data_IF_762318841577
#
_entry.id   IF_762318841577
#
_cell.length_a   1.000
_cell.length_b   1.000
_cell.length_c   1.000
_cell.angle_alpha   90.00
_cell.angle_beta   90.00
_cell.angle_gamma   90.00
#
_symmetry.space_group_name_H-M   'P 1'
#
loop_
_entity.id
_entity.type
_entity.pdbx_description
1 polymer ?
2 non-polymer ?
3 non-polymer ?
4 water ?
#
# COMPACT_ATOMS: atom_id res chain seq x y z
N UNK A 3 -15.90 31.26 19.57
CA UNK A 3 -15.66 31.46 21.00
C UNK A 3 -16.65 30.62 21.80
N UNK A 4 -17.89 30.55 21.32
CA UNK A 4 -18.89 29.75 22.02
C UNK A 4 -18.73 28.38 21.35
N UNK A 5 -18.21 28.41 20.12
CA UNK A 5 -17.98 27.20 19.34
C UNK A 5 -16.78 26.46 19.93
N UNK A 6 -15.83 27.23 20.46
CA UNK A 6 -14.64 26.63 21.06
C UNK A 6 -15.10 25.96 22.36
N UNK A 7 -16.05 26.58 23.04
CA UNK A 7 -16.53 25.99 24.26
C UNK A 7 -17.37 24.77 23.93
N UNK A 8 -18.18 24.85 22.89
CA UNK A 8 -19.00 23.72 22.49
C UNK A 8 -18.08 22.55 22.08
N UNK A 9 -16.94 22.87 21.47
CA UNK A 9 -15.99 21.84 21.03
C UNK A 9 -15.48 21.08 22.26
N UNK A 10 -15.25 21.80 23.36
CA UNK A 10 -14.79 21.17 24.58
C UNK A 10 -15.93 20.38 25.21
N UNK A 11 -17.15 20.91 25.20
CA UNK A 11 -18.29 20.19 25.79
C UNK A 11 -18.46 18.85 25.09
N UNK A 12 -18.36 18.84 23.76
CA UNK A 12 -18.51 17.59 23.04
C UNK A 12 -17.39 16.63 23.37
N UNK A 13 -16.17 17.13 23.46
CA UNK A 13 -15.03 16.28 23.79
C UNK A 13 -15.20 15.67 25.17
N UNK A 14 -15.60 16.49 26.14
CA UNK A 14 -15.80 16.01 27.51
C UNK A 14 -16.93 15.04 27.63
N UNK A 15 -17.99 15.26 26.86
CA UNK A 15 -19.14 14.38 26.92
C UNK A 15 -18.87 13.05 26.24
N UNK A 16 -18.16 13.07 25.11
CA UNK A 16 -17.89 11.82 24.42
C UNK A 16 -16.86 10.97 25.16
N UNK A 17 -15.92 11.59 25.87
CA UNK A 17 -14.94 10.78 26.58
C UNK A 17 -15.54 10.28 27.89
N UNK A 18 -16.48 11.03 28.46
CA UNK A 18 -17.11 10.61 29.71
C UNK A 18 -17.91 9.35 29.46
N UNK A 19 -18.72 9.36 28.41
CA UNK A 19 -19.57 8.23 28.00
C UNK A 19 -18.88 6.96 27.52
N UNK A 20 -17.65 7.13 27.01
CA UNK A 20 -16.81 6.04 26.47
C UNK A 20 -16.58 5.08 27.57
N UNK A 21 -16.34 5.78 28.66
CA UNK A 21 -16.09 5.21 29.94
C UNK A 21 -14.67 4.98 30.36
N UNK A 22 -14.67 4.12 31.37
CA UNK A 22 -13.53 3.61 32.11
C UNK A 22 -12.34 2.91 31.46
N UNK A 23 -12.57 1.94 30.57
CA UNK A 23 -11.44 1.22 29.97
C UNK A 23 -10.69 1.82 28.77
N UNK A 24 -11.42 2.17 27.72
CA UNK A 24 -10.88 2.74 26.50
C UNK A 24 -10.26 4.14 26.57
N UNK A 25 -9.23 4.37 25.76
CA UNK A 25 -8.55 5.65 25.73
C UNK A 25 -8.61 6.31 24.36
N UNK A 26 -9.16 7.51 24.32
CA UNK A 26 -9.30 8.27 23.10
C UNK A 26 -8.25 9.37 23.01
N UNK A 27 -7.48 9.40 21.92
CA UNK A 27 -6.46 10.41 21.76
C UNK A 27 -6.88 11.53 20.80
N UNK A 28 -7.80 11.23 19.90
CA UNK A 28 -8.28 12.23 18.93
C UNK A 28 -9.17 13.27 19.62
N UNK A 29 -8.91 14.54 19.36
CA UNK A 29 -9.72 15.59 19.98
C UNK A 29 -11.09 15.73 19.31
N UNK A 30 -11.29 15.03 18.20
CA UNK A 30 -12.55 15.05 17.45
C UNK A 30 -12.47 13.88 16.48
N UNK A 31 -13.56 13.14 16.31
CA UNK A 31 -13.50 12.02 15.38
C UNK A 31 -13.75 12.45 13.93
N UNK A 32 -12.81 13.24 13.42
CA UNK A 32 -12.87 13.76 12.04
C UNK A 32 -11.51 13.82 11.40
N UNK A 33 -11.51 14.15 10.11
CA UNK A 33 -10.26 14.25 9.37
C UNK A 33 -9.52 15.39 10.08
N UNK A 34 -10.28 16.42 10.50
CA UNK A 34 -9.67 17.57 11.19
C UNK A 34 -8.97 17.12 12.48
N UNK A 35 -9.62 16.28 13.26
CA UNK A 35 -9.00 15.82 14.48
C UNK A 35 -7.74 15.02 14.18
N UNK A 36 -7.79 14.25 13.10
CA UNK A 36 -6.65 13.45 12.70
C UNK A 36 -5.49 14.34 12.23
N UNK A 37 -5.78 15.44 11.55
CA UNK A 37 -4.72 16.32 11.09
C UNK A 37 -4.07 16.90 12.33
N UNK A 38 -4.89 17.39 13.26
CA UNK A 38 -4.34 17.96 14.49
C UNK A 38 -3.58 16.86 15.22
N UNK A 39 -4.09 15.64 15.22
CA UNK A 39 -3.36 14.59 15.91
C UNK A 39 -2.02 14.37 15.19
N UNK A 40 -2.01 14.28 13.86
CA UNK A 40 -0.71 14.06 13.24
C UNK A 40 0.26 15.25 13.27
N UNK A 41 -0.22 16.44 13.65
CA UNK A 41 0.66 17.62 13.72
C UNK A 41 1.18 17.76 15.16
N UNK A 42 0.64 16.97 16.07
CA UNK A 42 1.05 17.00 17.49
C UNK A 42 2.30 16.16 17.70
N UNK A 43 2.96 16.39 18.83
CA UNK A 43 4.19 15.68 19.20
C UNK A 43 4.05 14.19 19.43
N UNK A 44 2.81 13.74 19.69
CA UNK A 44 2.54 12.33 19.95
C UNK A 44 2.64 11.40 18.73
N UNK A 45 2.36 11.95 17.56
CA UNK A 45 2.39 11.19 16.32
C UNK A 45 3.76 11.11 15.63
N UNK A 46 4.60 10.15 16.04
CA UNK A 46 5.92 9.99 15.43
C UNK A 46 5.95 8.90 14.36
N UNK A 47 5.23 7.82 14.60
CA UNK A 47 5.18 6.70 13.66
C UNK A 47 3.84 6.44 12.98
N UNK A 48 3.88 6.35 11.66
CA UNK A 48 2.68 6.09 10.88
C UNK A 48 2.88 4.88 9.99
N UNK A 49 1.88 4.04 9.91
CA UNK A 49 1.97 2.87 9.07
C UNK A 49 0.78 2.92 8.14
N UNK A 50 1.05 2.81 6.86
CA UNK A 50 -0.02 2.84 5.87
C UNK A 50 -0.30 1.40 5.47
N UNK A 51 -1.57 1.06 5.34
CA UNK A 51 -1.93 -0.30 4.93
C UNK A 51 -2.77 0.00 3.70
N UNK A 52 -2.31 -0.40 2.53
CA UNK A 52 -3.06 -0.11 1.34
C UNK A 52 -3.39 -1.27 0.42
N UNK A 53 -4.50 -1.09 -0.30
CA UNK A 53 -4.98 -2.08 -1.25
C UNK A 53 -5.29 -1.49 -2.63
N UNK A 54 -6.00 -2.27 -3.45
CA UNK A 54 -6.38 -1.89 -4.80
C UNK A 54 -7.00 -0.51 -5.00
N UNK A 55 -7.93 -0.14 -4.13
CA UNK A 55 -8.57 1.16 -4.23
C UNK A 55 -7.64 2.34 -4.49
N UNK A 56 -6.38 2.28 -4.06
CA UNK A 56 -5.48 3.43 -4.30
C UNK A 56 -4.85 3.40 -5.69
N UNK A 57 -5.23 2.44 -6.51
CA UNK A 57 -4.69 2.33 -7.86
C UNK A 57 -5.77 2.39 -8.92
N UNK A 58 -7.02 2.47 -8.51
CA UNK A 58 -8.08 2.53 -9.50
C UNK A 58 -7.91 3.76 -10.39
N UNK A 59 -7.59 4.91 -9.80
CA UNK A 59 -7.45 6.11 -10.62
C UNK A 59 -6.22 6.10 -11.54
N UNK A 60 -5.28 5.19 -11.30
CA UNK A 60 -4.09 5.10 -12.15
C UNK A 60 -4.36 4.02 -13.19
N UNK A 61 -5.57 3.45 -13.16
CA UNK A 61 -5.96 2.42 -14.13
C UNK A 61 -5.40 1.02 -14.05
N UNK A 62 -4.99 0.57 -12.87
CA UNK A 62 -4.45 -0.77 -12.75
C UNK A 62 -5.24 -1.59 -11.74
N UNK A 63 -6.13 -2.47 -12.23
CA UNK A 63 -6.94 -3.29 -11.34
C UNK A 63 -6.09 -4.43 -10.78
N UNK A 64 -6.63 -5.12 -9.78
CA UNK A 64 -5.93 -6.25 -9.17
C UNK A 64 -5.98 -7.16 -10.40
N UNK A 65 -4.93 -7.94 -10.62
CA UNK A 65 -4.88 -8.83 -11.76
C UNK A 65 -5.62 -10.15 -11.64
N UNK A 66 -6.04 -10.49 -10.43
CA UNK A 66 -6.79 -11.73 -10.17
C UNK A 66 -8.27 -11.55 -10.55
N UNK A 67 -8.67 -10.30 -10.86
CA UNK A 67 -10.04 -9.97 -11.25
C UNK A 67 -10.27 -10.59 -12.66
N UNK A 68 -11.53 -10.90 -13.04
CA UNK A 68 -11.79 -11.51 -14.35
C UNK A 68 -11.65 -10.72 -15.66
N UNK A 80 -5.28 -24.78 -22.82
CA UNK A 80 -5.57 -25.93 -21.96
C UNK A 80 -4.88 -25.64 -20.66
N UNK A 81 -5.74 -25.55 -19.65
CA UNK A 81 -5.30 -25.21 -18.33
C UNK A 81 -6.34 -25.83 -17.41
N UNK A 82 -5.92 -26.71 -16.47
CA UNK A 82 -6.92 -27.33 -15.59
C UNK A 82 -8.05 -26.41 -15.12
N UNK A 83 -7.89 -25.79 -13.95
CA UNK A 83 -8.92 -24.89 -13.45
C UNK A 83 -8.38 -23.50 -13.75
N UNK A 84 -9.25 -22.49 -13.77
CA UNK A 84 -8.79 -21.12 -14.06
C UNK A 84 -7.62 -20.62 -13.22
N UNK A 85 -7.67 -20.91 -11.92
CA UNK A 85 -6.65 -20.51 -10.94
C UNK A 85 -5.22 -21.03 -11.07
N UNK A 86 -5.02 -22.16 -11.74
CA UNK A 86 -3.66 -22.69 -11.89
C UNK A 86 -2.66 -21.67 -12.44
N UNK A 87 -3.16 -20.68 -13.16
CA UNK A 87 -2.28 -19.67 -13.73
C UNK A 87 -1.65 -18.82 -12.62
N UNK A 88 -2.23 -18.93 -11.42
CA UNK A 88 -1.77 -18.20 -10.25
C UNK A 88 -0.95 -19.09 -9.30
N UNK A 89 -0.92 -20.40 -9.57
CA UNK A 89 -0.18 -21.31 -8.71
C UNK A 89 1.29 -21.49 -9.05
N UNK A 90 2.13 -21.45 -8.03
CA UNK A 90 3.55 -21.60 -8.21
C UNK A 90 4.02 -22.92 -8.81
N UNK A 91 3.48 -24.04 -8.33
CA UNK A 91 3.94 -25.29 -8.90
C UNK A 91 3.44 -25.46 -10.34
N UNK A 92 2.27 -24.93 -10.66
CA UNK A 92 1.80 -25.06 -12.02
C UNK A 92 2.71 -24.18 -12.87
N UNK A 93 3.17 -23.06 -12.28
CA UNK A 93 4.04 -22.13 -13.00
C UNK A 93 5.42 -22.70 -13.31
N UNK A 94 6.03 -23.43 -12.37
CA UNK A 94 7.36 -23.99 -12.64
C UNK A 94 7.35 -25.03 -13.76
N UNK A 95 6.17 -25.54 -14.08
CA UNK A 95 6.05 -26.54 -15.13
C UNK A 95 5.44 -26.01 -16.42
N UNK A 96 4.56 -25.01 -16.31
CA UNK A 96 3.90 -24.42 -17.47
C UNK A 96 3.82 -22.91 -17.28
N UNK A 97 4.96 -22.24 -17.48
CA UNK A 97 5.08 -20.79 -17.34
C UNK A 97 4.41 -19.94 -18.40
N UNK A 98 4.27 -20.48 -19.60
CA UNK A 98 3.67 -19.75 -20.70
C UNK A 98 2.30 -19.09 -20.46
N UNK A 99 1.33 -19.80 -19.86
CA UNK A 99 0.03 -19.13 -19.65
C UNK A 99 0.19 -17.83 -18.87
N UNK A 100 0.93 -17.87 -17.76
CA UNK A 100 1.14 -16.69 -16.94
C UNK A 100 1.76 -15.54 -17.72
N UNK A 101 2.86 -15.79 -18.40
CA UNK A 101 3.48 -14.73 -19.16
C UNK A 101 2.61 -14.23 -20.31
N UNK A 102 1.69 -15.04 -20.81
CA UNK A 102 0.85 -14.54 -21.90
C UNK A 102 -0.11 -13.53 -21.26
N UNK A 103 -0.69 -13.93 -20.14
CA UNK A 103 -1.63 -13.06 -19.43
C UNK A 103 -0.92 -11.79 -18.97
N UNK A 104 0.32 -11.93 -18.49
CA UNK A 104 1.09 -10.79 -18.04
C UNK A 104 1.27 -9.77 -19.16
N UNK A 105 1.31 -10.25 -20.40
CA UNK A 105 1.46 -9.39 -21.57
C UNK A 105 0.14 -8.63 -21.76
N UNK A 106 -0.93 -9.39 -21.84
CA UNK A 106 -2.28 -8.85 -22.03
C UNK A 106 -2.59 -7.77 -21.01
N UNK A 107 -2.25 -8.03 -19.75
CA UNK A 107 -2.50 -7.11 -18.65
C UNK A 107 -1.44 -6.08 -18.33
N UNK A 108 -0.30 -6.14 -19.00
CA UNK A 108 0.78 -5.19 -18.73
C UNK A 108 0.22 -3.78 -18.86
N UNK A 109 0.41 -2.94 -17.82
CA UNK A 109 -0.09 -1.57 -17.84
C UNK A 109 0.59 -0.68 -18.87
N UNK A 110 -0.22 0.12 -19.56
CA UNK A 110 0.34 1.01 -20.55
C UNK A 110 1.08 2.16 -19.89
N UNK A 111 1.03 2.23 -18.56
CA UNK A 111 1.71 3.32 -17.85
C UNK A 111 1.81 3.13 -16.36
N UNK A 112 2.82 3.74 -15.77
CA UNK A 112 3.00 3.65 -14.33
C UNK A 112 3.09 5.07 -13.81
N UNK A 113 1.95 5.64 -13.43
CA UNK A 113 1.90 6.99 -12.90
C UNK A 113 1.24 6.89 -11.53
N UNK A 114 2.01 7.01 -10.45
CA UNK A 114 1.39 6.91 -9.13
C UNK A 114 0.28 7.93 -8.94
N UNK A 115 -0.59 7.67 -7.96
CA UNK A 115 -1.70 8.57 -7.66
C UNK A 115 -1.34 9.56 -6.57
N UNK A 116 -2.24 10.51 -6.34
CA UNK A 116 -2.06 11.54 -5.32
C UNK A 116 -1.81 10.79 -4.02
N UNK A 117 -2.59 9.72 -3.80
CA UNK A 117 -2.45 8.92 -2.59
C UNK A 117 -1.04 8.32 -2.45
N UNK A 118 -0.43 7.92 -3.56
CA UNK A 118 0.92 7.36 -3.47
C UNK A 118 1.89 8.45 -3.07
N UNK A 119 1.71 9.62 -3.66
CA UNK A 119 2.60 10.71 -3.34
C UNK A 119 2.38 11.26 -1.95
N UNK A 120 1.19 11.04 -1.39
CA UNK A 120 0.91 11.51 -0.05
C UNK A 120 1.82 10.65 0.83
N UNK A 121 1.93 9.37 0.50
CA UNK A 121 2.80 8.51 1.29
C UNK A 121 4.25 8.95 1.13
N UNK A 122 4.59 9.53 -0.02
CA UNK A 122 5.96 10.00 -0.25
C UNK A 122 6.21 11.15 0.73
N UNK A 123 5.19 11.97 0.95
CA UNK A 123 5.35 13.09 1.87
C UNK A 123 5.56 12.54 3.28
N UNK A 124 4.81 11.51 3.67
CA UNK A 124 4.98 10.94 5.00
C UNK A 124 6.43 10.55 5.20
N UNK A 125 6.97 9.84 4.23
CA UNK A 125 8.36 9.41 4.29
C UNK A 125 9.31 10.60 4.29
N UNK A 126 9.09 11.56 3.40
CA UNK A 126 9.96 12.73 3.34
C UNK A 126 9.98 13.53 4.63
N UNK A 127 8.87 13.55 5.36
CA UNK A 127 8.80 14.30 6.60
C UNK A 127 9.16 13.48 7.85
N UNK A 128 9.77 12.31 7.64
CA UNK A 128 10.21 11.43 8.72
C UNK A 128 9.08 10.90 9.57
N UNK A 129 7.94 10.70 8.93
CA UNK A 129 6.74 10.21 9.59
C UNK A 129 6.32 8.76 9.29
N UNK A 130 6.81 8.20 8.19
CA UNK A 130 6.47 6.85 7.80
C UNK A 130 7.30 5.69 8.36
N UNK A 131 6.67 4.85 9.18
CA UNK A 131 7.37 3.72 9.76
C UNK A 131 7.35 2.60 8.70
N UNK A 132 6.22 2.46 8.01
CA UNK A 132 6.12 1.41 6.99
C UNK A 132 4.83 1.48 6.20
N UNK A 133 4.88 0.97 4.99
CA UNK A 133 3.70 0.96 4.15
C UNK A 133 3.45 -0.49 3.78
N UNK A 134 2.36 -1.07 4.30
CA UNK A 134 2.02 -2.46 4.01
C UNK A 134 1.09 -2.41 2.81
N UNK A 135 1.49 -3.04 1.71
CA UNK A 135 0.66 -3.03 0.51
C UNK A 135 0.27 -4.40 -0.05
N UNK A 136 -0.94 -4.47 -0.60
CA UNK A 136 -1.48 -5.69 -1.22
C UNK A 136 -1.26 -5.57 -2.73
N UNK A 137 -0.84 -4.39 -3.20
CA UNK A 137 -0.62 -4.16 -4.63
C UNK A 137 0.75 -4.63 -5.12
N UNK A 138 0.76 -5.19 -6.33
CA UNK A 138 1.99 -5.68 -6.95
C UNK A 138 2.34 -4.71 -8.08
N UNK A 139 1.46 -3.73 -8.30
CA UNK A 139 1.67 -2.75 -9.36
C UNK A 139 2.93 -1.88 -9.39
N UNK A 140 3.72 -1.90 -8.33
CA UNK A 140 4.94 -1.11 -8.30
C UNK A 140 4.86 0.44 -8.12
N UNK A 141 3.66 1.03 -8.10
CA UNK A 141 3.54 2.49 -7.93
C UNK A 141 4.15 3.11 -6.67
N UNK A 142 4.19 2.35 -5.57
CA UNK A 142 4.76 2.87 -4.34
C UNK A 142 6.23 3.19 -4.58
N UNK A 143 6.93 2.28 -5.25
CA UNK A 143 8.33 2.48 -5.55
C UNK A 143 8.54 3.61 -6.56
N UNK A 144 7.66 3.71 -7.53
CA UNK A 144 7.79 4.77 -8.52
C UNK A 144 7.58 6.11 -7.81
N UNK A 145 6.62 6.18 -6.90
CA UNK A 145 6.34 7.42 -6.17
C UNK A 145 7.53 7.73 -5.27
N UNK A 146 8.46 6.78 -5.20
CA UNK A 146 9.65 6.96 -4.41
C UNK A 146 9.80 6.31 -3.05
N UNK A 147 8.95 5.34 -2.72
CA UNK A 147 9.11 4.68 -1.41
C UNK A 147 10.17 3.62 -1.68
N UNK A 148 11.04 3.36 -0.70
CA UNK A 148 12.10 2.37 -0.84
C UNK A 148 11.82 0.98 -0.26
N UNK A 149 12.66 0.02 -0.64
CA UNK A 149 12.54 -1.35 -0.17
C UNK A 149 12.19 -1.38 1.31
N UNK A 150 13.03 -0.75 2.13
CA UNK A 150 12.79 -0.72 3.58
C UNK A 150 11.51 -0.08 4.09
N UNK A 151 10.87 0.79 3.30
CA UNK A 151 9.64 1.43 3.74
C UNK A 151 8.45 0.51 3.49
N UNK A 152 8.68 -0.52 2.68
CA UNK A 152 7.64 -1.46 2.31
C UNK A 152 7.65 -2.92 2.65
N UNK A 153 6.42 -3.47 2.64
CA UNK A 153 6.10 -4.88 2.87
C UNK A 153 5.08 -5.11 1.75
N UNK A 154 5.61 -5.61 0.63
CA UNK A 154 4.84 -5.91 -0.56
C UNK A 154 4.29 -7.30 -0.32
N UNK A 155 3.18 -7.33 0.40
CA UNK A 155 2.54 -8.59 0.73
C UNK A 155 2.10 -9.57 -0.34
N UNK A 156 1.82 -9.12 -1.57
CA UNK A 156 1.42 -10.06 -2.62
C UNK A 156 2.59 -10.09 -3.56
N UNK A 157 3.68 -9.51 -3.07
CA UNK A 157 4.92 -9.42 -3.82
C UNK A 157 4.87 -8.30 -4.84
N UNK A 158 5.77 -8.32 -5.82
CA UNK A 158 5.78 -7.28 -6.83
C UNK A 158 6.41 -7.71 -8.16
N UNK A 159 6.00 -7.07 -9.25
CA UNK A 159 6.51 -7.36 -10.59
C UNK A 159 7.69 -6.46 -10.88
N UNK A 160 8.08 -5.69 -9.87
CA UNK A 160 9.19 -4.78 -10.07
C UNK A 160 10.51 -5.49 -10.30
N UNK A 161 10.74 -6.60 -9.60
CA UNK A 161 11.98 -7.35 -9.78
C UNK A 161 11.56 -8.80 -10.02
N UNK A 162 12.49 -9.60 -10.53
CA UNK A 162 12.21 -11.00 -10.81
C UNK A 162 13.48 -11.77 -10.51
N UNK A 163 13.35 -13.08 -10.31
CA UNK A 163 14.50 -13.92 -10.02
C UNK A 163 14.44 -15.29 -10.63
N UNK A 164 15.63 -15.81 -10.79
CA UNK A 164 15.95 -17.11 -11.33
C UNK A 164 15.34 -18.06 -10.31
N UNK A 165 14.55 -19.05 -10.71
CA UNK A 165 13.94 -19.97 -9.74
C UNK A 165 14.89 -20.95 -9.00
N UNK A 166 16.10 -21.11 -9.51
CA UNK A 166 17.07 -22.02 -8.91
C UNK A 166 17.76 -21.52 -7.63
N UNK A 167 17.52 -22.24 -6.54
CA UNK A 167 18.08 -21.93 -5.22
C UNK A 167 19.58 -21.61 -5.20
N UNK A 168 20.36 -22.32 -6.00
CA UNK A 168 21.80 -22.06 -6.03
C UNK A 168 22.21 -21.02 -7.08
N UNK A 169 21.29 -20.13 -7.44
CA UNK A 169 21.58 -19.11 -8.43
C UNK A 169 20.90 -17.79 -8.09
N UNK A 170 19.56 -17.83 -8.06
CA UNK A 170 18.78 -16.66 -7.73
C UNK A 170 19.12 -15.34 -8.43
N UNK A 171 19.70 -15.39 -9.63
CA UNK A 171 20.04 -14.15 -10.35
C UNK A 171 18.80 -13.26 -10.42
N UNK A 172 18.99 -11.97 -10.11
CA UNK A 172 17.91 -11.00 -10.13
C UNK A 172 17.83 -10.28 -11.46
N UNK A 173 16.62 -9.93 -11.89
CA UNK A 173 16.44 -9.22 -13.14
C UNK A 173 15.42 -8.11 -12.97
N UNK A 174 15.68 -6.94 -13.57
CA UNK A 174 14.74 -5.82 -13.45
C UNK A 174 13.59 -5.94 -14.43
N UNK A 175 12.61 -5.06 -14.26
CA UNK A 175 11.42 -5.01 -15.09
C UNK A 175 11.75 -4.80 -16.58
N UNK A 176 12.82 -4.05 -16.85
CA UNK A 176 13.26 -3.76 -18.22
C UNK A 176 13.34 -5.04 -18.99
N UNK A 177 14.17 -5.90 -18.42
CA UNK A 177 14.49 -7.21 -18.91
C UNK A 177 13.33 -8.19 -19.07
N UNK A 178 12.37 -8.13 -18.16
CA UNK A 178 11.23 -9.01 -18.21
C UNK A 178 10.22 -8.50 -19.23
N UNK A 179 10.01 -7.18 -19.23
CA UNK A 179 9.06 -6.58 -20.17
C UNK A 179 9.44 -7.03 -21.57
N UNK A 180 10.68 -6.80 -21.94
CA UNK A 180 11.18 -7.17 -23.26
C UNK A 180 10.83 -8.62 -23.60
N UNK A 181 11.01 -9.53 -22.65
CA UNK A 181 10.72 -10.95 -22.86
C UNK A 181 9.25 -11.22 -23.09
N UNK A 182 8.44 -10.62 -22.21
CA UNK A 182 7.00 -10.77 -22.28
C UNK A 182 6.42 -10.30 -23.60
N UNK A 183 6.83 -9.14 -24.09
CA UNK A 183 6.28 -8.70 -25.36
C UNK A 183 6.87 -9.53 -26.51
N UNK A 184 8.08 -10.07 -26.33
CA UNK A 184 8.68 -10.89 -27.39
C UNK A 184 8.06 -12.30 -27.36
N UNK A 185 7.32 -12.60 -26.29
CA UNK A 185 6.68 -13.89 -26.09
C UNK A 185 7.66 -15.05 -25.98
N UNK A 186 8.79 -14.80 -25.33
CA UNK A 186 9.79 -15.84 -25.14
C UNK A 186 9.82 -16.00 -23.63
N UNK A 187 9.90 -17.24 -23.18
CA UNK A 187 9.94 -17.52 -21.75
C UNK A 187 11.26 -17.07 -21.13
N UNK A 188 11.18 -16.18 -20.12
CA UNK A 188 12.37 -15.67 -19.43
C UNK A 188 13.23 -16.76 -18.79
N UNK A 189 14.49 -16.82 -19.22
CA UNK A 189 15.43 -17.80 -18.72
C UNK A 189 16.63 -17.08 -18.13
N UNK A 190 17.18 -17.69 -17.10
CA UNK A 190 18.34 -17.18 -16.39
C UNK A 190 19.60 -17.32 -17.26
N UNK A 191 20.27 -16.20 -17.58
CA UNK A 191 21.47 -16.27 -18.40
C UNK A 191 22.54 -17.22 -17.86
N UNK A 192 22.63 -17.36 -16.52
CA UNK A 192 23.62 -18.26 -15.93
C UNK A 192 23.06 -19.70 -15.83
N UNK A 193 22.01 -19.91 -15.04
CA UNK A 193 21.50 -21.28 -14.95
C UNK A 193 20.42 -21.78 -15.90
N UNK A 194 20.04 -20.95 -16.89
CA UNK A 194 19.02 -21.32 -17.90
C UNK A 194 17.69 -21.71 -17.26
N UNK A 195 17.56 -21.42 -15.98
CA UNK A 195 16.34 -21.76 -15.31
C UNK A 195 15.38 -20.62 -15.52
N UNK A 196 14.12 -20.89 -15.21
CA UNK A 196 13.07 -19.90 -15.35
C UNK A 196 13.33 -18.69 -14.49
N UNK A 197 12.78 -17.58 -14.94
CA UNK A 197 12.91 -16.33 -14.23
C UNK A 197 11.46 -15.97 -13.91
N UNK A 198 11.16 -15.96 -12.61
CA UNK A 198 9.83 -15.66 -12.13
C UNK A 198 9.76 -14.29 -11.45
N UNK A 199 8.70 -13.52 -11.75
CA UNK A 199 8.44 -12.19 -11.19
C UNK A 199 8.29 -12.41 -9.68
N UNK A 200 8.78 -11.46 -8.88
CA UNK A 200 8.67 -11.63 -7.44
C UNK A 200 7.26 -11.47 -6.88
N UNK A 201 6.30 -12.03 -7.60
CA UNK A 201 4.91 -11.97 -7.18
C UNK A 201 4.79 -13.18 -6.27
N UNK A 202 3.88 -13.14 -5.31
CA UNK A 202 3.70 -14.29 -4.43
C UNK A 202 2.62 -15.11 -5.12
N UNK A 203 3.03 -16.18 -5.79
CA UNK A 203 2.08 -17.05 -6.48
C UNK A 203 1.29 -17.84 -5.43
N UNK A 204 0.18 -18.42 -5.86
CA UNK A 204 -0.67 -19.22 -4.98
C UNK A 204 0.24 -20.41 -4.65
N UNK A 205 0.34 -20.71 -3.35
CA UNK A 205 1.17 -21.81 -2.91
C UNK A 205 2.49 -21.33 -2.35
N UNK A 206 2.91 -20.13 -2.76
CA UNK A 206 4.16 -19.61 -2.25
C UNK A 206 3.78 -18.89 -0.98
N UNK A 207 4.79 -18.49 -0.24
CA UNK A 207 4.53 -17.81 1.01
C UNK A 207 5.15 -16.45 1.15
N UNK A 208 4.58 -15.65 2.04
CA UNK A 208 5.07 -14.33 2.31
C UNK A 208 6.53 -14.63 2.73
N UNK A 209 7.51 -13.85 2.23
CA UNK A 209 8.93 -14.09 2.58
C UNK A 209 9.21 -13.85 4.08
N UNK A 210 10.06 -14.67 4.67
CA UNK A 210 10.40 -14.58 6.09
C UNK A 210 10.73 -13.25 6.78
N UNK A 211 11.59 -12.42 6.20
CA UNK A 211 11.95 -11.13 6.81
C UNK A 211 10.75 -10.21 7.06
N UNK A 212 9.67 -10.42 6.30
CA UNK A 212 8.47 -9.59 6.47
C UNK A 212 7.78 -9.97 7.76
N UNK A 213 8.02 -11.18 8.23
CA UNK A 213 7.36 -11.56 9.45
C UNK A 213 7.89 -10.79 10.64
N UNK A 214 9.20 -10.52 10.67
CA UNK A 214 9.74 -9.77 11.79
C UNK A 214 9.24 -8.33 11.75
N UNK A 215 8.75 -7.88 10.59
CA UNK A 215 8.25 -6.51 10.49
C UNK A 215 6.89 -6.57 11.16
N UNK A 216 6.07 -7.49 10.68
CA UNK A 216 4.73 -7.68 11.20
C UNK A 216 4.71 -7.90 12.70
N UNK A 217 5.66 -8.68 13.19
CA UNK A 217 5.76 -8.98 14.62
C UNK A 217 6.21 -7.82 15.50
N UNK A 218 6.79 -6.77 14.92
CA UNK A 218 7.25 -5.64 15.74
C UNK A 218 6.76 -4.23 15.36
N UNK A 219 6.59 -3.95 14.07
CA UNK A 219 6.14 -2.62 13.62
C UNK A 219 4.92 -2.06 14.34
N UNK A 220 3.95 -2.93 14.55
CA UNK A 220 2.70 -2.58 15.21
C UNK A 220 2.69 -2.36 16.69
N UNK A 221 3.85 -2.56 17.28
CA UNK A 221 3.98 -2.37 18.69
C UNK A 221 4.07 -0.88 19.04
N UNK A 222 4.83 -0.14 18.24
CA UNK A 222 4.98 1.29 18.50
C UNK A 222 4.31 2.24 17.51
N UNK A 223 3.38 1.75 16.69
CA UNK A 223 2.74 2.65 15.75
C UNK A 223 1.81 3.67 16.41
N UNK A 224 1.84 4.91 15.94
CA UNK A 224 1.01 5.97 16.48
C UNK A 224 -0.22 6.27 15.63
N UNK A 225 -0.21 5.84 14.37
CA UNK A 225 -1.35 6.07 13.48
C UNK A 225 -1.38 5.10 12.31
N UNK A 226 -2.56 4.56 12.06
CA UNK A 226 -2.76 3.62 10.98
C UNK A 226 -3.61 4.31 9.92
N UNK A 227 -3.13 4.30 8.69
CA UNK A 227 -3.83 4.91 7.56
C UNK A 227 -4.16 3.69 6.74
N UNK A 228 -5.43 3.35 6.65
CA UNK A 228 -5.87 2.21 5.88
C UNK A 228 -6.56 2.78 4.64
N UNK A 229 -5.98 2.60 3.46
CA UNK A 229 -6.56 3.14 2.22
C UNK A 229 -6.79 2.14 1.10
N UNK A 230 -7.95 2.25 0.43
CA UNK A 230 -8.21 1.37 -0.70
C UNK A 230 -8.37 -0.10 -0.38
N UNK A 231 -8.73 -0.37 0.87
CA UNK A 231 -8.94 -1.73 1.35
C UNK A 231 -9.71 -1.49 2.63
N UNK A 232 -10.39 -2.50 3.15
CA UNK A 232 -11.14 -2.25 4.37
C UNK A 232 -10.47 -2.66 5.68
N UNK A 233 -10.95 -2.04 6.76
CA UNK A 233 -10.45 -2.30 8.11
C UNK A 233 -10.60 -3.73 8.64
N UNK A 234 -11.76 -4.33 8.41
CA UNK A 234 -12.07 -5.68 8.89
C UNK A 234 -11.70 -6.88 8.04
N UNK A 235 -11.17 -6.65 6.86
CA UNK A 235 -10.80 -7.75 6.01
C UNK A 235 -9.42 -8.32 6.25
N UNK A 236 -9.32 -9.64 6.29
CA UNK A 236 -8.06 -10.32 6.51
C UNK A 236 -7.38 -10.24 5.14
N UNK A 237 -6.08 -10.27 5.06
CA UNK A 237 -5.25 -10.38 6.21
C UNK A 237 -4.81 -9.34 7.06
N UNK A 238 -4.77 -8.06 6.62
CA UNK A 238 -4.37 -6.90 7.47
C UNK A 238 -5.20 -6.85 8.70
N UNK A 239 -6.52 -7.03 8.62
CA UNK A 239 -7.25 -6.97 9.82
C UNK A 239 -6.39 -7.58 11.00
N UNK A 240 -5.72 -8.69 10.75
CA UNK A 240 -4.91 -9.27 11.80
C UNK A 240 -3.66 -8.42 12.06
N UNK A 241 -3.13 -7.74 11.05
CA UNK A 241 -1.94 -6.92 11.29
C UNK A 241 -2.41 -5.73 12.14
N UNK A 242 -3.52 -5.13 11.71
CA UNK A 242 -4.11 -3.98 12.38
C UNK A 242 -4.41 -4.28 13.85
N UNK A 243 -4.90 -5.48 14.14
CA UNK A 243 -5.22 -5.86 15.52
C UNK A 243 -4.01 -5.98 16.46
N UNK A 244 -2.78 -5.82 15.94
CA UNK A 244 -1.56 -5.93 16.76
C UNK A 244 -1.14 -4.54 17.27
N UNK A 245 -1.77 -3.50 16.73
CA UNK A 245 -1.46 -2.13 17.12
C UNK A 245 -2.03 -1.87 18.50
N UNK A 246 -1.50 -0.89 19.22
CA UNK A 246 -2.12 -0.67 20.54
C UNK A 246 -3.59 -0.28 20.33
N UNK A 247 -4.42 -0.57 21.33
CA UNK A 247 -5.84 -0.27 21.29
C UNK A 247 -6.18 1.21 21.22
N UNK A 248 -5.23 2.04 21.64
CA UNK A 248 -5.42 3.47 21.62
C UNK A 248 -5.03 4.08 20.28
N UNK A 249 -4.31 3.33 19.46
CA UNK A 249 -3.86 3.78 18.15
C UNK A 249 -4.96 4.19 17.18
N UNK A 250 -4.98 5.49 16.80
CA UNK A 250 -5.98 6.01 15.85
C UNK A 250 -5.82 5.33 14.50
N UNK A 251 -6.93 5.24 13.78
CA UNK A 251 -6.95 4.62 12.47
C UNK A 251 -7.82 5.46 11.56
N UNK A 252 -7.28 5.86 10.42
CA UNK A 252 -8.04 6.66 9.47
C UNK A 252 -8.21 5.75 8.25
N UNK A 253 -9.44 5.53 7.86
CA UNK A 253 -9.78 4.70 6.72
C UNK A 253 -10.18 5.55 5.53
N UNK A 254 -9.52 5.40 4.40
CA UNK A 254 -9.88 6.19 3.23
C UNK A 254 -10.19 5.12 2.20
N UNK A 255 -11.47 4.89 1.93
CA UNK A 255 -11.89 3.87 0.96
C UNK A 255 -13.23 4.23 0.30
N UNK A 256 -13.39 3.82 -0.96
CA UNK A 256 -14.60 4.13 -1.73
C UNK A 256 -16.02 3.96 -1.23
N UNK A 257 -16.41 2.85 -0.58
CA UNK A 257 -17.79 2.65 -0.08
C UNK A 257 -17.91 2.27 1.40
N UNK A 293 -19.99 3.80 19.94
CA UNK A 293 -18.85 2.93 20.23
C UNK A 293 -17.50 3.55 19.85
N UNK A 294 -17.29 3.73 18.54
CA UNK A 294 -16.05 4.31 18.00
C UNK A 294 -15.47 5.45 18.82
N UNK A 295 -14.17 5.40 19.05
CA UNK A 295 -13.49 6.43 19.82
C UNK A 295 -12.09 6.66 19.24
N UNK A 296 -11.64 5.72 18.40
CA UNK A 296 -10.32 5.86 17.79
C UNK A 296 -10.34 5.58 16.29
N UNK A 297 -11.51 5.76 15.69
CA UNK A 297 -11.69 5.55 14.26
C UNK A 297 -12.32 6.72 13.57
N UNK A 298 -11.81 7.04 12.38
CA UNK A 298 -12.36 8.13 11.60
C UNK A 298 -12.38 7.55 10.20
N UNK A 299 -13.43 7.89 9.48
CA UNK A 299 -13.58 7.40 8.13
C UNK A 299 -13.87 8.47 7.11
N UNK A 300 -13.22 8.34 5.97
CA UNK A 300 -13.42 9.27 4.88
C UNK A 300 -13.87 8.28 3.82
N UNK A 301 -15.14 8.35 3.47
CA UNK A 301 -15.66 7.45 2.46
C UNK A 301 -15.79 8.39 1.25
N UNK A 302 -15.11 7.99 0.18
CA UNK A 302 -15.03 8.72 -1.07
C UNK A 302 -13.79 8.21 -1.79
N UNK A 303 -13.42 8.84 -2.91
CA UNK A 303 -12.25 8.48 -3.71
C UNK A 303 -10.97 8.71 -2.90
N UNK A 304 -10.05 7.75 -2.97
CA UNK A 304 -8.80 7.86 -2.24
C UNK A 304 -8.02 9.13 -2.55
N UNK A 305 -7.98 9.54 -3.81
CA UNK A 305 -7.25 10.76 -4.19
C UNK A 305 -7.83 12.05 -3.57
N UNK A 306 -9.15 12.20 -3.57
CA UNK A 306 -9.75 13.40 -3.00
C UNK A 306 -9.46 13.40 -1.49
N UNK A 307 -9.56 12.23 -0.86
CA UNK A 307 -9.29 12.13 0.56
C UNK A 307 -7.88 12.56 0.95
N UNK A 308 -6.88 12.12 0.21
CA UNK A 308 -5.51 12.49 0.51
C UNK A 308 -5.33 13.98 0.30
N UNK A 309 -6.07 14.53 -0.65
CA UNK A 309 -5.99 15.96 -0.94
C UNK A 309 -6.57 16.74 0.24
N UNK A 310 -7.76 16.38 0.70
CA UNK A 310 -8.37 17.07 1.83
C UNK A 310 -7.45 17.00 3.04
N UNK A 311 -6.86 15.83 3.29
CA UNK A 311 -5.96 15.71 4.43
C UNK A 311 -4.71 16.56 4.23
N UNK A 312 -4.13 16.55 3.02
CA UNK A 312 -2.94 17.34 2.76
C UNK A 312 -3.23 18.82 2.97
N UNK A 313 -4.39 19.26 2.51
CA UNK A 313 -4.75 20.66 2.66
C UNK A 313 -4.82 21.02 4.15
N UNK A 314 -5.54 20.21 4.92
CA UNK A 314 -5.68 20.46 6.35
C UNK A 314 -4.30 20.53 7.00
N UNK A 315 -3.31 19.93 6.35
CA UNK A 315 -1.94 19.94 6.87
C UNK A 315 -1.10 21.01 6.18
N UNK A 316 -1.70 21.70 5.21
CA UNK A 316 -0.98 22.74 4.50
C UNK A 316 0.07 22.20 3.54
N UNK A 317 -0.14 21.00 3.01
CA UNK A 317 0.80 20.38 2.09
C UNK A 317 0.17 20.25 0.71
N UNK A 318 -1.10 20.62 0.59
CA UNK A 318 -1.79 20.52 -0.70
C UNK A 318 -0.92 20.97 -1.86
N UNK A 319 -0.44 22.20 -1.78
CA UNK A 319 0.41 22.78 -2.81
C UNK A 319 1.67 21.93 -3.05
N UNK A 320 2.39 21.62 -1.98
CA UNK A 320 3.61 20.81 -2.12
C UNK A 320 3.32 19.45 -2.77
N UNK A 321 2.18 18.87 -2.45
CA UNK A 321 1.81 17.57 -3.01
C UNK A 321 1.42 17.68 -4.49
N UNK A 322 0.61 18.69 -4.83
CA UNK A 322 0.19 18.89 -6.22
C UNK A 322 1.42 19.27 -7.07
N UNK A 323 2.48 19.75 -6.42
CA UNK A 323 3.71 20.13 -7.13
C UNK A 323 4.52 18.88 -7.37
N UNK A 324 4.50 17.98 -6.39
CA UNK A 324 5.26 16.74 -6.53
C UNK A 324 4.59 15.95 -7.64
N UNK A 325 3.27 15.82 -7.58
CA UNK A 325 2.56 15.08 -8.60
C UNK A 325 2.72 15.61 -10.04
N UNK A 326 2.65 16.93 -10.24
CA UNK A 326 2.79 17.50 -11.59
C UNK A 326 4.20 17.22 -12.11
N UNK A 327 5.18 17.49 -11.26
CA UNK A 327 6.59 17.29 -11.57
C UNK A 327 6.95 15.87 -11.95
N UNK A 328 6.57 14.91 -11.11
CA UNK A 328 6.88 13.52 -11.39
C UNK A 328 6.15 13.07 -12.65
N UNK A 329 4.90 13.47 -12.82
CA UNK A 329 4.13 13.08 -13.99
C UNK A 329 4.76 13.57 -15.29
N UNK A 330 5.38 14.75 -15.24
CA UNK A 330 6.01 15.29 -16.43
C UNK A 330 7.35 14.59 -16.53
N UNK A 331 7.99 14.36 -15.38
CA UNK A 331 9.28 13.70 -15.37
C UNK A 331 9.19 12.25 -15.83
N UNK A 332 7.98 11.68 -15.78
CA UNK A 332 7.77 10.29 -16.21
C UNK A 332 7.40 10.31 -17.68
N UNK A 333 6.76 11.39 -18.10
CA UNK A 333 6.33 11.58 -19.47
C UNK A 333 7.50 11.79 -20.41
N UNK A 334 8.57 12.35 -19.86
CA UNK A 334 9.78 12.62 -20.63
C UNK A 334 10.76 11.46 -20.69
N UNK A 335 10.47 10.38 -19.97
CA UNK A 335 11.37 9.21 -19.98
C UNK A 335 11.00 8.38 -21.20
N UNK A 336 9.65 8.26 -21.42
CA UNK A 336 9.16 7.49 -22.55
C UNK A 336 8.84 8.35 -23.74
#
# INVERSE_FOLDING_TARGET
GSGEADMDFLRNLFSQTLSLGSQKERLLDELTLEGVARYMQSERCRRVICLVGAGISTSAGIPDFRSPSTGLYDNLEKYHLPYPEAIFEISYFKKHPEPFFALAKELYPGQFKPTICHYFMRLLKDKGLLLRCYTQNIDTLERIAGLEQEDLVEAHGTFYTSHCVSASCRHEYPLSWMKEKIFSEVTPKCEDCQSLVKPDIVFFGESLPARFFSCMQSDFLKVDLLLVMGTSLQVQPFASLISKAPLSTPRLLINKEKAGQSDPFLGMIMGLGGGMDLGETPFDDIATFDSKKAYRDVAWLGECDQGCLALAELLGWKKELEDLVRREHASIDAQS
#
